data_IF_142729653157
#
_entry.id   IF_142729653157
#
_cell.length_a   1.000
_cell.length_b   1.000
_cell.length_c   1.000
_cell.angle_alpha   90.00
_cell.angle_beta   90.00
_cell.angle_gamma   90.00
#
_symmetry.space_group_name_H-M   'P 1'
#
loop_
_entity.id
_entity.type
_entity.pdbx_description
1 polymer ?
#
# COMPACT_ATOMS: atom_id res chain seq x y z
N UNK A 1 5.74 6.63 -7.02
CA UNK A 1 6.45 5.40 -7.21
C UNK A 1 6.84 4.80 -8.39
N UNK A 2 7.26 3.58 -8.35
CA UNK A 2 7.62 2.96 -9.66
C UNK A 2 6.75 2.82 -10.44
N UNK A 3 5.53 2.84 -10.68
CA UNK A 3 4.53 1.55 -11.29
C UNK A 3 3.97 3.53 -12.67
N UNK A 4 4.21 4.58 -12.29
CA UNK A 4 4.24 5.84 -12.75
C UNK A 4 5.23 6.16 -13.60
N UNK A 5 6.21 5.41 -13.50
CA UNK A 5 7.19 5.63 -14.49
C UNK A 5 6.97 4.73 -15.76
N UNK A 6 6.11 3.72 -15.87
CA UNK A 6 6.18 3.35 -16.73
C UNK A 6 5.45 3.65 -18.20
N UNK A 7 5.59 3.31 -19.22
CA UNK A 7 5.11 4.10 -20.07
C UNK A 7 3.56 3.98 -20.94
N UNK A 8 3.34 2.60 -19.86
CA UNK A 8 1.81 2.36 -20.75
C UNK A 8 1.14 2.75 -19.11
N UNK A 9 1.40 3.35 -18.46
CA UNK A 9 0.75 3.61 -16.78
C UNK A 9 1.10 5.18 -17.02
N UNK A 10 -0.90 5.88 -16.82
CA UNK A 10 -0.86 7.27 -16.79
C UNK A 10 -1.58 7.22 -15.41
N UNK A 11 -1.08 8.84 -14.70
CA UNK A 11 -1.44 8.84 -13.01
C UNK A 11 -2.71 9.79 -13.39
N UNK A 12 -3.94 9.48 -13.26
CA UNK A 12 -5.40 10.33 -13.06
C UNK A 12 -5.33 10.53 -11.50
N UNK A 13 -5.22 10.37 -10.57
CA UNK A 13 -5.48 10.52 -9.62
C UNK A 13 -4.50 10.50 -8.33
N UNK A 14 -4.10 11.13 -7.41
CA UNK A 14 -3.33 11.30 -5.95
C UNK A 14 -4.51 11.71 -5.04
N UNK A 15 -4.26 10.59 -3.94
CA UNK A 15 -5.32 10.72 -2.60
C UNK A 15 -3.97 10.93 -1.33
N UNK A 16 -4.59 11.83 -0.54
CA UNK A 16 -3.67 11.45 0.69
C UNK A 16 -4.59 12.56 1.78
N UNK A 17 -4.74 11.63 2.93
CA UNK A 17 -5.34 13.02 3.91
C UNK A 17 -4.59 13.74 4.51
N UNK A 18 -3.52 14.03 4.34
CA UNK A 18 -2.45 15.07 4.07
C UNK A 18 -2.33 16.08 2.99
N UNK A 19 -2.89 17.31 2.87
CA UNK A 19 -2.55 18.18 1.52
C UNK A 19 -1.54 18.55 1.49
N UNK A 20 -0.28 18.97 2.35
CA UNK A 20 0.87 19.19 2.61
C UNK A 20 2.06 17.79 2.61
N UNK A 21 1.51 17.05 2.12
CA UNK A 21 2.47 15.65 2.33
C UNK A 21 3.21 16.18 1.25
N UNK A 22 5.01 16.04 1.02
CA UNK A 22 5.55 16.85 -0.02
C UNK A 22 6.07 15.92 -0.80
N UNK A 23 5.00 14.78 -1.16
CA UNK A 23 5.68 14.00 -2.07
C UNK A 23 4.15 14.02 -3.26
N UNK A 24 3.45 14.52 -2.49
CA UNK A 24 2.27 14.75 -3.73
C UNK A 24 2.25 15.78 -4.68
N UNK A 25 3.05 17.25 -4.03
CA UNK A 25 3.55 17.98 -4.85
C UNK A 25 4.67 18.02 -6.02
N UNK A 26 5.80 16.87 -5.81
CA UNK A 26 6.38 16.60 -6.62
C UNK A 26 5.69 15.31 -7.76
N UNK A 27 4.65 14.95 -7.40
CA UNK A 27 3.85 14.08 -8.12
C UNK A 27 2.88 14.70 -9.23
N UNK A 28 2.04 15.88 -8.45
CA UNK A 28 1.16 16.08 -9.25
C UNK A 28 2.05 16.98 -10.59
N UNK A 29 3.43 17.66 -9.89
CA UNK A 29 4.13 18.17 -10.92
C UNK A 29 4.44 17.56 -12.10
N UNK A 30 4.37 16.50 -12.08
CA UNK A 30 4.99 15.77 -12.69
C UNK A 30 3.80 15.18 -13.99
N UNK A 31 2.84 14.95 -13.56
CA UNK A 31 1.46 13.69 -13.63
C UNK A 31 0.02 15.49 -13.70
N UNK A 32 0.73 16.59 -14.93
CA UNK A 32 -0.19 17.78 -14.79
C UNK A 32 -1.90 17.52 -14.95
N UNK A 33 -2.04 15.99 -15.80
CA UNK A 33 -3.59 15.55 -15.74
C UNK A 33 -3.97 15.04 -14.83
N UNK A 34 -3.12 14.81 -13.48
CA UNK A 34 -3.93 13.42 -12.50
C UNK A 34 -4.78 14.26 -11.07
N UNK A 35 -5.47 14.18 -10.44
CA UNK A 35 -6.02 15.41 -9.67
C UNK A 35 -5.64 14.57 -8.41
N UNK A 36 -5.67 15.66 -7.40
CA UNK A 36 -5.61 15.34 -6.00
C UNK A 36 -6.74 15.24 -5.19
N UNK A 37 -7.16 14.22 -3.86
CA UNK A 37 -8.16 14.18 -3.32
C UNK A 37 -7.52 13.86 -1.55
N UNK A 38 -8.32 14.32 -0.78
CA UNK A 38 -7.88 13.93 0.61
C UNK A 38 -8.88 12.26 0.87
N UNK A 39 -9.83 12.49 0.27
CA UNK A 39 -10.73 11.34 0.59
C UNK A 39 -10.48 10.56 -0.83
N UNK A 40 -10.34 9.02 -0.21
CA UNK A 40 -10.29 7.99 -1.67
C UNK A 40 -11.31 7.72 -2.02
N UNK A 41 -12.76 7.80 -1.08
CA UNK A 41 -13.97 7.28 -1.66
C UNK A 41 -14.44 8.68 -2.76
N UNK A 42 -14.07 9.77 -2.78
CA UNK A 42 -14.15 10.74 -3.52
C UNK A 42 -13.60 10.54 -4.43
N UNK A 43 -12.32 10.54 -4.73
CA UNK A 43 -11.38 10.04 -5.48
C UNK A 43 -12.21 9.39 -6.51
N UNK A 44 -12.37 7.57 -5.83
CA UNK A 44 -13.18 6.58 -6.65
C UNK A 44 -13.91 7.27 -7.54
N UNK A 45 -15.09 8.11 -6.60
CA UNK A 45 -16.48 8.71 -7.15
C UNK A 45 -16.35 9.15 -8.16
N UNK A 46 -15.24 10.36 -8.43
CA UNK A 46 -15.02 11.32 -9.45
C UNK A 46 -14.55 10.75 -10.46
N UNK A 47 -13.93 10.10 -10.54
CA UNK A 47 -12.45 9.37 -11.54
C UNK A 47 -13.04 8.11 -12.18
N UNK A 48 -14.02 7.00 -11.64
CA UNK A 48 -14.31 6.47 -11.76
C UNK A 48 -14.14 5.53 -12.85
N UNK A 49 -14.24 5.16 -14.31
CA UNK A 49 -14.14 4.27 -15.41
C UNK A 49 -12.61 4.86 -15.78
N UNK A 50 -12.10 6.01 -15.28
CA UNK A 50 -10.81 6.25 -15.57
C UNK A 50 -9.39 5.76 -15.10
N UNK A 51 -10.34 4.95 -13.93
CA UNK A 51 -9.10 4.39 -12.68
C UNK A 51 -9.46 2.78 -13.38
N UNK A 52 -8.28 2.32 -13.72
CA UNK A 52 -8.35 1.03 -14.23
C UNK A 52 -7.55 0.12 -12.90
N UNK A 53 -6.87 0.76 -12.30
CA UNK A 53 -5.82 0.00 -11.14
C UNK A 53 -5.66 1.06 -10.21
N UNK A 54 -5.78 0.47 -8.60
CA UNK A 54 -5.73 1.47 -7.37
C UNK A 54 -4.15 0.77 -7.27
N UNK A 55 -3.32 2.16 -6.40
CA UNK A 55 -2.28 1.37 -5.52
C UNK A 55 -2.34 2.13 -4.67
N UNK A 56 -2.19 1.22 -3.39
CA UNK A 56 -2.60 1.57 -1.60
C UNK A 56 -1.38 1.91 -1.17
N UNK A 57 -0.87 2.42 -0.33
CA UNK A 57 0.09 2.69 0.05
C UNK A 57 -0.46 3.65 1.51
N UNK A 58 -1.31 3.40 2.03
CA UNK A 58 -1.65 4.12 2.98
C UNK A 58 -1.23 3.53 4.76
N UNK A 59 -1.47 4.33 5.97
CA UNK A 59 -1.23 3.49 6.88
C UNK A 59 -1.91 1.99 7.27
N UNK A 60 -1.65 1.04 7.85
CA UNK A 60 -1.56 -0.13 7.73
C UNK A 60 -3.12 -0.72 8.13
N UNK A 61 -3.79 0.34 8.81
CA UNK A 61 -5.05 -0.14 9.54
C UNK A 61 -5.85 0.09 8.20
N UNK A 62 -5.59 1.25 6.69
CA UNK A 62 -6.89 1.69 6.00
C UNK A 62 -6.69 0.82 4.75
N UNK A 63 -5.96 -0.35 4.82
CA UNK A 63 -5.27 -0.78 3.87
C UNK A 63 -6.56 -1.92 2.73
N UNK A 64 -7.08 -2.57 3.85
CA UNK A 64 -8.49 -3.34 3.78
C UNK A 64 -9.45 -2.25 3.35
N UNK A 65 -10.15 -1.50 4.00
CA UNK A 65 -10.86 -0.66 3.66
C UNK A 65 -10.63 0.20 1.97
N UNK A 66 -10.07 0.48 1.83
CA UNK A 66 -9.41 1.43 0.84
C UNK A 66 -9.16 0.24 -0.29
N UNK A 67 -8.58 -1.32 -0.36
CA UNK A 67 -8.60 -2.19 -1.18
C UNK A 67 -9.81 -2.58 -1.60
N UNK A 68 -10.87 -2.97 -0.47
CA UNK A 68 -12.13 -3.38 -0.38
C UNK A 68 -13.17 -2.57 -1.41
N UNK A 69 -12.90 -1.25 -1.32
CA UNK A 69 -13.74 -0.13 -2.03
C UNK A 69 -13.31 -0.03 -3.28
N UNK A 70 -12.51 -0.11 -3.69
CA UNK A 70 -11.69 -0.06 -5.25
C UNK A 70 -12.07 -1.27 -6.14
N UNK A 71 -12.13 -2.56 -5.56
CA UNK A 71 -12.98 -3.77 -5.64
C UNK A 71 -13.68 -3.81 -6.35
N UNK A 72 -15.05 -3.27 -5.31
CA UNK A 72 -16.08 -3.12 -5.39
C UNK A 72 -16.71 -2.39 -6.81
N UNK A 73 -15.86 -1.78 -6.81
CA UNK A 73 -16.03 -0.51 -8.40
C UNK A 73 -15.34 -1.32 -9.09
N UNK A 74 -14.82 -2.61 -9.32
CA UNK A 74 -14.05 -3.85 -10.45
C UNK A 74 -12.76 -3.40 -10.99
N UNK A 75 -12.18 -2.20 -9.85
CA UNK A 75 -10.72 -2.04 -10.30
C UNK A 75 -9.71 -3.00 -9.73
N UNK A 76 -8.81 -3.01 -10.46
CA UNK A 76 -7.22 -3.63 -10.02
C UNK A 76 -7.08 -3.29 -8.85
N UNK A 77 -5.99 -4.11 -8.39
CA UNK A 77 -5.54 -3.56 -6.99
C UNK A 77 -3.81 -3.50 -6.66
N UNK A 78 -3.16 -3.12 -5.89
CA UNK A 78 -2.07 -3.16 -5.38
C UNK A 78 -1.70 -2.58 -4.47
N UNK A 79 -1.87 -3.47 -3.45
CA UNK A 79 -2.19 -2.64 -1.58
C UNK A 79 -0.81 -3.15 -1.39
N UNK A 80 -0.01 -2.14 -0.09
CA UNK A 80 1.01 -1.99 0.39
C UNK A 80 0.75 -3.47 1.28
N UNK A 81 1.99 -3.81 1.80
CA UNK A 81 1.97 -4.66 2.77
C UNK A 81 1.81 -3.45 4.59
N UNK A 82 1.32 -4.36 5.62
CA UNK A 82 0.62 -5.79 5.44
C UNK A 82 -0.51 -5.40 4.32
N UNK A 83 -0.83 -6.81 3.91
CA UNK A 83 -2.07 -6.42 3.27
C UNK A 83 -3.50 -6.06 4.32
N UNK A 84 -3.95 -6.57 5.29
CA UNK A 84 -4.90 -6.19 6.09
C UNK A 84 -4.22 -6.43 7.90
N UNK A 85 -5.42 -5.77 8.55
CA UNK A 85 -4.97 -6.41 9.75
C UNK A 85 -5.40 -7.43 10.38
N UNK A 86 -6.39 -7.96 10.05
CA UNK A 86 -7.61 -9.00 10.37
C UNK A 86 -6.68 -10.01 9.73
N UNK A 87 -7.24 -11.45 9.75
CA UNK A 87 -6.86 -12.94 8.99
C UNK A 87 -8.15 -12.98 8.05
N UNK A 88 -9.48 -12.32 8.90
CA UNK A 88 -10.71 -12.50 8.16
C UNK A 88 -10.82 -11.18 6.97
N UNK A 89 -10.57 -10.06 6.95
CA UNK A 89 -10.34 -9.22 6.13
C UNK A 89 -9.35 -10.06 4.78
N UNK A 90 -8.39 -10.58 5.16
CA UNK A 90 -7.58 -11.04 4.12
C UNK A 90 -8.34 -12.05 3.02
N UNK A 91 -8.75 -12.98 3.90
CA UNK A 91 -9.66 -14.16 3.23
C UNK A 91 -10.83 -13.43 2.27
N UNK A 92 -11.59 -12.66 2.83
CA UNK A 92 -12.82 -11.83 2.05
C UNK A 92 -12.11 -11.16 1.02
N UNK A 93 -10.84 -10.36 0.78
CA UNK A 93 -9.93 -9.97 -0.22
C UNK A 93 -9.77 -10.78 -1.33
N UNK A 94 -9.62 -12.17 -1.11
CA UNK A 94 -9.08 -12.93 -1.47
C UNK A 94 -10.23 -13.24 -2.13
N UNK A 95 -11.02 -13.76 -1.32
CA UNK A 95 -12.70 -14.57 -2.34
C UNK A 95 -12.89 -13.71 -3.39
N UNK A 96 -13.53 -12.13 -2.97
CA UNK A 96 -13.79 -11.01 -3.87
C UNK A 96 -13.06 -11.36 -4.80
N UNK A 97 -11.74 -10.87 -4.73
CA UNK A 97 -11.15 -11.01 -5.54
C UNK A 97 -11.09 -11.89 -7.08
N UNK A 98 -11.12 -13.06 -6.65
CA UNK A 98 -11.40 -14.78 -7.28
C UNK A 98 -12.85 -14.84 -8.12
N UNK A 99 -13.83 -14.46 -7.00
CA UNK A 99 -15.55 -14.32 -8.04
C UNK A 99 -15.32 -13.11 -8.92
N UNK A 100 -14.85 -11.80 -8.49
CA UNK A 100 -15.12 -11.18 -9.78
C UNK A 100 -13.82 -10.86 -10.91
N UNK A 101 -13.08 -11.51 -10.23
CA UNK A 101 -11.88 -12.08 -11.42
C UNK A 101 -10.69 -10.81 -11.76
N UNK A 102 -10.49 -9.92 -10.75
CA UNK A 102 -10.14 -8.91 -10.61
C UNK A 102 -8.48 -9.16 -9.81
N UNK A 103 -7.28 -8.92 -10.98
CA UNK A 103 -5.89 -8.95 -9.97
C UNK A 103 -5.61 -7.84 -9.22
N UNK A 104 -4.83 -8.59 -8.85
CA UNK A 104 -4.41 -8.06 -7.06
C UNK A 104 -2.66 -8.83 -6.94
N UNK A 105 -2.33 -7.27 -6.16
CA UNK A 105 -1.05 -7.85 -5.94
C UNK A 105 -0.60 -7.38 -4.47
N UNK A 106 -0.21 -7.78 -3.37
CA UNK A 106 0.18 -7.28 -2.46
C UNK A 106 1.98 -7.05 -2.83
N UNK A 107 2.26 -5.74 -1.63
CA UNK A 107 3.46 -5.17 -1.73
C UNK A 107 4.56 -5.67 -1.36
N UNK A 108 5.29 -6.86 -1.88
CA UNK A 108 6.77 -7.83 -1.31
C UNK A 108 7.14 -7.09 -2.22
N UNK A 109 8.16 -6.03 -2.32
CA UNK A 109 8.95 -5.81 -3.22
C UNK A 109 10.32 -6.76 -3.23
N UNK A 110 10.78 -7.30 -2.22
CA UNK A 110 11.71 -7.88 -1.95
C UNK A 110 11.90 -9.05 -2.42
N UNK A 111 10.62 -9.57 -2.63
CA UNK A 111 10.61 -11.23 -3.00
C UNK A 111 10.99 -11.17 -4.59
N UNK A 112 10.77 -10.12 -5.38
CA UNK A 112 10.92 -9.70 -6.58
C UNK A 112 12.43 -9.21 -7.07
N UNK A 113 13.31 -9.03 -6.29
CA UNK A 113 14.87 -8.38 -6.14
C UNK A 113 15.40 -10.05 -7.07
N UNK A 114 16.47 -9.49 -7.40
CA UNK A 114 17.12 -10.62 -7.87
C UNK A 114 18.13 -11.65 -6.66
N UNK A 115 18.72 -10.60 -5.67
CA UNK A 115 19.72 -11.38 -4.53
C UNK A 115 18.35 -12.01 -3.92
N UNK A 116 17.42 -11.79 -3.70
CA UNK A 116 16.34 -12.50 -2.76
C UNK A 116 15.50 -14.04 -3.73
N UNK A 117 15.82 -13.82 -4.95
CA UNK A 117 15.18 -15.06 -6.22
C UNK A 117 16.60 -16.05 -6.21
N UNK A 118 17.87 -15.33 -6.38
CA UNK A 118 19.14 -15.93 -6.21
C UNK A 118 19.17 -17.03 -4.78
N UNK A 119 19.24 -16.05 -4.05
CA UNK A 119 19.17 -16.86 -3.10
C UNK A 119 18.30 -17.96 -2.88
N UNK A 120 17.11 -18.06 -2.85
CA UNK A 120 16.36 -19.02 -3.17
C UNK A 120 16.26 -20.23 -3.80
N UNK A 121 16.71 -19.77 -5.08
CA UNK A 121 17.05 -20.94 -5.69
C UNK A 121 18.26 -21.65 -5.82
N UNK A 122 19.26 -21.10 -4.69
CA UNK A 122 20.50 -21.81 -4.63
C UNK A 122 20.02 -22.85 -3.32
N UNK A 123 19.05 -22.08 -2.35
CA UNK A 123 19.13 -22.97 -1.17
C UNK A 123 18.16 -24.50 -1.78
N UNK A 124 16.92 -24.46 -2.74
CA UNK A 124 16.37 -24.79 -3.62
C UNK A 124 16.90 -25.97 -4.09
N UNK A 125 18.18 -25.24 -4.62
CA UNK A 125 19.14 -26.54 -5.10
C UNK A 125 19.69 -27.48 -4.48
N UNK A 126 20.26 -27.57 -2.97
CA UNK A 126 20.89 -27.68 -2.23
C UNK A 126 22.02 -27.19 -1.63
N UNK A 127 22.31 -26.41 -2.29
CA UNK A 127 23.57 -25.93 -2.50
C UNK A 127 24.65 -25.49 -0.69
N UNK A 128 23.48 -25.42 0.03
CA UNK A 128 23.81 -25.14 1.30
C UNK A 128 23.20 -26.61 2.45
N UNK A 129 23.31 -27.58 1.44
CA UNK A 129 22.80 -28.73 2.35
C UNK A 129 21.41 -28.87 2.59
N UNK A 130 20.62 -29.50 3.66
CA UNK A 130 19.70 -29.75 4.58
C UNK A 130 20.15 -28.46 5.70
N UNK A 131 18.95 -27.70 5.97
CA UNK A 131 19.06 -26.47 6.10
C UNK A 131 18.38 -27.02 8.18
N UNK A 132 19.36 -26.92 9.30
CA UNK A 132 19.17 -27.41 10.39
C UNK A 132 18.31 -26.34 11.14
N UNK A 133 19.07 -25.19 11.18
CA UNK A 133 18.89 -24.21 11.87
C UNK A 133 19.13 -22.55 11.35
N UNK A 134 18.06 -21.95 11.26
CA UNK A 134 18.35 -20.29 10.42
C UNK A 134 17.77 -19.29 11.91
N UNK A 135 18.65 -18.29 11.70
CA UNK A 135 18.97 -17.11 12.90
C UNK A 135 17.89 -15.90 12.59
N UNK A 136 17.13 -15.03 12.71
CA UNK A 136 16.69 -14.13 11.94
C UNK A 136 17.05 -12.78 12.92
N UNK A 137 18.20 -11.42 12.45
CA UNK A 137 17.64 -10.66 13.44
C UNK A 137 17.77 -9.30 12.72
N UNK A 138 17.26 -8.64 13.42
CA UNK A 138 16.78 -7.27 12.50
C UNK A 138 17.38 -5.90 13.55
N UNK A 139 17.72 -5.19 13.00
CA UNK A 139 18.82 -4.01 13.40
C UNK A 139 18.20 -2.85 13.56
N UNK A 140 16.60 -3.05 13.33
CA UNK A 140 15.82 -1.69 13.62
C UNK A 140 15.66 -1.28 14.64
N UNK A 141 15.48 -0.50 15.32
CA UNK A 141 15.42 -0.07 16.62
C UNK A 141 14.72 1.10 16.51
N UNK A 142 13.39 1.33 15.71
CA UNK A 142 12.44 2.02 15.96
C UNK A 142 11.20 1.59 16.26
N UNK A 143 10.42 2.09 17.25
CA UNK A 143 9.34 1.44 18.04
C UNK A 143 9.03 1.93 19.03
N UNK A 144 7.81 1.55 19.60
CA UNK A 144 7.86 1.99 21.07
C UNK A 144 8.63 1.73 21.94
N UNK A 145 9.09 2.41 22.71
CA UNK A 145 10.27 1.86 23.71
C UNK A 145 10.12 2.11 25.62
N UNK A 146 8.57 1.95 25.26
CA UNK A 146 8.08 1.55 26.56
C UNK A 146 7.84 2.91 27.67
N UNK A 147 8.68 3.95 27.30
CA UNK A 147 8.83 5.73 27.73
C UNK A 147 6.93 6.22 27.62
N UNK A 148 6.88 6.92 28.28
CA UNK A 148 5.52 8.07 28.26
C UNK A 148 5.67 8.39 26.74
N UNK A 149 4.49 8.42 25.98
CA UNK A 149 4.23 9.29 24.75
C UNK A 149 4.61 10.92 25.34
N UNK A 150 5.34 11.63 24.46
CA UNK A 150 5.27 13.10 24.78
C UNK A 150 3.96 13.92 24.95
N UNK A 151 4.08 15.19 25.22
CA UNK A 151 2.79 15.91 25.49
C UNK A 151 2.26 16.16 23.51
N UNK A 152 1.04 15.69 23.64
CA UNK A 152 -0.28 15.96 22.48
C UNK A 152 0.11 17.35 22.03
N UNK A 153 0.08 16.85 20.54
CA UNK A 153 1.06 17.74 19.79
C UNK A 153 -0.90 18.36 18.86
N UNK A 154 -0.63 19.37 18.41
CA UNK A 154 -2.08 20.06 17.65
C UNK A 154 -1.39 19.22 16.47
N UNK A 155 -3.39 18.64 16.23
CA UNK A 155 -3.09 18.32 14.35
C UNK A 155 -2.78 19.32 13.49
N UNK A 156 -2.15 19.42 12.75
CA UNK A 156 -1.74 19.79 11.22
C UNK A 156 -3.01 20.22 10.49
N UNK A 157 -3.22 21.82 10.31
CA UNK A 157 -4.22 22.51 9.54
C UNK A 157 -4.45 21.38 8.11
N UNK A 158 -3.45 21.13 7.72
CA UNK A 158 -3.43 20.09 6.18
C UNK A 158 -3.89 18.86 6.76
N UNK A 159 -4.17 18.33 7.30
CA UNK A 159 -4.72 16.78 7.79
C UNK A 159 -5.79 16.82 8.24
N UNK A 160 -6.68 15.97 7.60
CA UNK A 160 -7.92 15.50 7.99
C UNK A 160 -7.47 14.92 8.71
N UNK A 161 -7.57 15.01 10.30
CA UNK A 161 -7.45 13.55 11.01
C UNK A 161 -8.57 12.41 10.99
N UNK A 162 -9.82 12.73 10.79
CA UNK A 162 -10.90 11.60 10.79
C UNK A 162 -10.55 10.50 9.37
N UNK A 163 -10.15 11.39 8.19
CA UNK A 163 -9.82 10.42 7.34
C UNK A 163 -8.75 9.79 7.28
N UNK A 164 -7.77 10.23 8.36
CA UNK A 164 -6.42 9.47 8.85
C UNK A 164 -6.70 8.15 9.64
N UNK A 165 -7.36 8.45 10.38
CA UNK A 165 -7.81 7.34 11.13
C UNK A 165 -8.70 6.54 11.00
N UNK A 166 -9.61 6.62 9.69
CA UNK A 166 -10.51 5.56 9.26
C UNK A 166 -11.16 4.94 10.00
N UNK A 167 -10.68 3.55 10.24
CA UNK A 167 -11.34 2.58 10.61
C UNK A 167 -9.92 2.16 12.13
N UNK A 168 -9.43 2.49 12.40
CA UNK A 168 -8.65 2.63 13.39
C UNK A 168 -9.23 2.99 14.91
#
# INVERSE_FOLDING_TARGET
>A
GELVKHERVEAVGFCDADRNRGQIYSWLSKHKSAKFFQDYREMLATLGDKVDVVSISTPDHTHYPATMAAMKLGKHVYTQKPLTHKLAEARELAEFAAEKKLTTQMGIQNQSRAPYRFTRHHIKKGIIGKIKKVYVWSFKNWGYDGKPFAEKSAVPESLDWNLWLGTA
#
